data_IF_949882658938
#
_entry.id   IF_949882658938
#
_cell.length_a   1.000
_cell.length_b   1.000
_cell.length_c   1.000
_cell.angle_alpha   90.00
_cell.angle_beta   90.00
_cell.angle_gamma   90.00
#
_symmetry.space_group_name_H-M   'P 1'
#
loop_
_entity.id
_entity.type
_entity.pdbx_description
1 polymer ?
#
# COMPACT_ATOMS: atom_id res chain seq x y z
N UNK A 1 -13.24 9.66 17.42
CA UNK A 1 -13.82 10.31 15.71
C UNK A 1 -12.57 10.98 15.62
N UNK A 2 -11.80 12.08 16.49
CA UNK A 2 -10.20 12.34 16.10
C UNK A 2 -9.03 11.77 16.08
N UNK A 3 -9.24 10.53 16.20
CA UNK A 3 -7.81 9.83 15.08
C UNK A 3 -7.71 9.50 13.78
N UNK A 4 -9.28 8.90 14.07
CA UNK A 4 -9.45 8.77 12.21
C UNK A 4 -9.50 9.63 11.49
N UNK A 5 -10.16 10.85 11.40
CA UNK A 5 -9.67 12.61 10.75
C UNK A 5 -7.92 12.53 10.58
N UNK A 6 -7.69 12.34 11.58
CA UNK A 6 -6.03 12.78 11.89
C UNK A 6 -5.33 11.77 10.97
N UNK A 7 -5.57 10.18 11.11
CA UNK A 7 -5.26 9.47 10.12
C UNK A 7 -5.38 9.51 8.54
N UNK A 8 -6.56 9.93 8.04
CA UNK A 8 -7.16 10.08 7.14
C UNK A 8 -6.32 11.34 6.65
N UNK A 9 -6.03 12.65 7.02
CA UNK A 9 -5.47 13.77 6.98
C UNK A 9 -4.21 12.95 6.33
N UNK A 10 -3.46 11.91 7.52
CA UNK A 10 -1.73 11.92 7.20
C UNK A 10 -1.75 10.71 6.04
N UNK A 11 -2.80 9.96 5.38
CA UNK A 11 -3.00 9.26 4.56
C UNK A 11 -3.15 10.47 2.92
N UNK A 12 -3.37 10.88 2.88
CA UNK A 12 -3.84 12.15 2.31
C UNK A 12 -2.50 13.21 1.78
N UNK A 13 -2.04 13.14 2.90
CA UNK A 13 -0.48 13.86 3.23
C UNK A 13 0.71 12.84 2.11
N UNK A 14 0.23 11.27 2.60
CA UNK A 14 1.00 10.42 2.05
C UNK A 14 0.82 10.50 0.21
N UNK A 15 -0.31 10.71 -0.17
CA UNK A 15 -0.73 10.93 -1.50
C UNK A 15 0.31 11.83 -1.92
N UNK A 16 0.09 12.57 -1.42
CA UNK A 16 0.95 13.92 -1.93
C UNK A 16 2.25 13.90 -2.11
N UNK A 17 2.96 12.89 -1.18
CA UNK A 17 4.83 12.39 -1.29
C UNK A 17 4.50 11.49 -1.97
N UNK A 18 3.68 10.93 -2.70
CA UNK A 18 4.02 9.93 -3.91
C UNK A 18 3.92 10.35 -5.54
N UNK A 19 2.97 11.08 -5.75
CA UNK A 19 1.70 11.50 -6.71
C UNK A 19 3.27 11.95 -7.87
N UNK A 20 3.62 12.68 -7.47
CA UNK A 20 4.88 13.55 -8.22
C UNK A 20 6.16 13.08 -7.58
N UNK A 21 6.75 11.70 -7.45
CA UNK A 21 8.06 11.23 -7.04
C UNK A 21 8.82 11.40 -8.19
N UNK A 22 8.00 10.73 -9.39
CA UNK A 22 9.01 10.55 -10.61
C UNK A 22 7.82 10.81 -11.87
N UNK A 23 8.72 11.28 -13.03
CA UNK A 23 7.52 12.34 -14.27
C UNK A 23 7.74 10.99 -15.08
N UNK A 24 8.20 9.98 -15.13
CA UNK A 24 7.93 8.79 -15.73
C UNK A 24 6.94 7.61 -15.23
N UNK A 25 6.72 7.58 -13.91
CA UNK A 25 5.81 6.56 -13.14
C UNK A 25 4.56 7.68 -13.61
N UNK A 26 3.26 6.51 -12.95
CA UNK A 26 1.85 6.55 -13.11
C UNK A 26 1.52 6.42 -11.88
N UNK A 27 0.59 7.31 -11.69
CA UNK A 27 -0.19 7.06 -10.56
C UNK A 27 -1.54 7.40 -10.09
N UNK A 28 -2.57 6.75 -10.20
CA UNK A 28 -4.46 6.93 -10.37
C UNK A 28 -4.95 6.74 -8.63
N UNK A 29 -5.19 8.03 -7.84
CA UNK A 29 -5.83 7.66 -7.08
C UNK A 29 -7.23 6.89 -7.10
N UNK A 30 -7.35 6.26 -6.16
CA UNK A 30 -9.12 5.81 -5.94
C UNK A 30 -9.54 6.10 -5.50
N UNK A 31 -11.08 6.93 -5.50
CA UNK A 31 -12.44 7.32 -4.54
C UNK A 31 -13.42 6.06 -5.47
N UNK A 32 -13.76 5.11 -4.54
CA UNK A 32 -14.94 4.34 -4.98
C UNK A 32 -16.06 4.31 -3.51
N UNK A 33 -17.24 4.56 -3.94
CA UNK A 33 -18.02 3.87 -3.17
C UNK A 33 -18.99 2.76 -3.47
N UNK A 34 -18.10 2.25 -4.48
CA UNK A 34 -19.24 0.96 -5.25
C UNK A 34 -18.51 -0.02 -4.33
N UNK A 35 -17.20 -0.11 -4.81
CA UNK A 35 -16.16 -1.65 -4.44
C UNK A 35 -15.45 -1.36 -3.29
N UNK A 36 -15.98 -2.17 -2.26
CA UNK A 36 -15.47 -2.35 -0.94
C UNK A 36 -13.53 -2.59 -0.71
N UNK A 37 -13.03 -2.12 -0.28
CA UNK A 37 -11.85 -2.76 -0.13
C UNK A 37 -10.64 -2.22 -1.64
N UNK A 38 -11.08 -1.90 -1.91
CA UNK A 38 -10.16 -1.49 -3.18
C UNK A 38 -8.81 -0.70 -2.78
N UNK A 39 -7.89 -0.71 -2.90
CA UNK A 39 -6.69 -0.19 -2.45
C UNK A 39 -6.86 1.31 -3.26
N UNK A 40 -6.07 2.32 -2.11
CA UNK A 40 -6.06 4.33 -3.02
C UNK A 40 -5.71 4.57 -3.87
N UNK A 41 -4.44 3.37 -4.52
CA UNK A 41 -3.42 3.80 -5.79
C UNK A 41 -2.99 2.78 -6.79
N UNK A 42 -3.75 2.87 -7.45
CA UNK A 42 -3.53 2.02 -8.80
C UNK A 42 -1.96 2.63 -9.57
N UNK A 43 -1.19 1.81 -9.44
CA UNK A 43 0.34 2.18 -9.69
C UNK A 43 0.68 1.64 -11.15
N UNK A 44 1.63 2.28 -11.78
CA UNK A 44 2.48 2.08 -13.40
C UNK A 44 4.13 2.34 -13.08
N UNK A 45 4.84 1.84 -12.56
CA UNK A 45 6.22 2.30 -12.21
C UNK A 45 7.04 0.96 -12.89
N UNK A 46 8.38 1.77 -13.75
CA UNK A 46 9.21 0.71 -14.25
C UNK A 46 8.68 -0.78 -14.81
N UNK A 47 7.33 -0.02 -15.95
CA UNK A 47 6.60 -0.90 -16.71
C UNK A 47 5.90 -2.09 -16.23
N UNK A 48 5.94 -1.89 -14.64
CA UNK A 48 5.18 -3.04 -13.46
C UNK A 48 3.83 -2.07 -13.16
N UNK A 49 3.10 -3.09 -13.24
CA UNK A 49 1.04 -2.69 -12.34
C UNK A 49 1.83 -3.46 -10.84
N UNK A 50 0.79 -2.48 -10.27
CA UNK A 50 0.52 -3.02 -8.87
C UNK A 50 -0.35 -1.74 -8.08
N UNK A 51 -1.37 -2.20 -7.25
CA UNK A 51 -1.76 -1.56 -6.16
C UNK A 51 -0.94 -1.41 -4.72
N UNK A 52 -1.55 0.15 -4.25
CA UNK A 52 -0.98 0.44 -2.80
C UNK A 52 -2.50 0.57 -2.56
N UNK A 53 -2.39 0.37 -0.64
CA UNK A 53 -2.88 0.77 0.01
C UNK A 53 -2.58 1.82 0.88
N UNK A 54 -2.89 2.83 1.05
CA UNK A 54 -2.03 3.82 2.27
C UNK A 54 -2.29 3.87 3.48
N UNK A 55 -1.16 3.67 4.39
CA UNK A 55 -1.47 3.95 5.87
C UNK A 55 -0.78 4.93 6.33
N UNK A 56 -0.96 4.97 7.68
CA UNK A 56 -0.85 6.36 8.38
C UNK A 56 -0.51 6.19 9.86
N UNK A 57 -0.67 4.75 10.66
CA UNK A 57 -0.80 4.48 11.55
C UNK A 57 0.23 3.55 12.15
N UNK A 58 -0.11 3.63 13.57
CA UNK A 58 0.78 2.35 14.49
C UNK A 58 -0.39 1.02 14.79
N UNK A 59 -1.73 1.25 14.29
CA UNK A 59 -2.46 0.37 14.35
C UNK A 59 -2.07 -0.87 14.38
N UNK A 60 -2.55 -2.67 15.01
CA UNK A 60 -2.32 -3.72 14.99
C UNK A 60 -2.87 -3.63 13.24
N UNK A 61 -1.74 -4.50 12.63
CA UNK A 61 -2.19 -4.82 11.16
C UNK A 61 -2.85 -3.88 9.67
N UNK A 62 -2.03 -2.76 10.53
CA UNK A 62 -2.07 -1.45 9.51
C UNK A 62 -3.27 -0.44 9.99
N UNK A 63 -4.22 -1.24 11.03
CA UNK A 63 -5.42 -0.35 10.63
C UNK A 63 -6.73 -1.48 9.66
N UNK A 64 -6.23 -2.21 8.45
CA UNK A 64 -6.95 -2.82 7.66
C UNK A 64 -8.14 -3.29 8.08
N UNK A 65 -8.93 -2.62 6.69
CA UNK A 65 -10.29 -3.14 7.67
C UNK A 65 -10.45 -4.91 6.56
N UNK A 66 -11.00 -5.85 7.11
CA UNK A 66 -11.73 -7.48 6.33
C UNK A 66 -12.15 -6.78 5.19
N UNK A 67 -12.65 -6.62 4.61
CA UNK A 67 -12.61 -6.00 3.02
C UNK A 67 -11.23 -5.62 2.17
N UNK A 68 -10.50 -4.83 2.44
CA UNK A 68 -9.11 -4.80 2.31
C UNK A 68 -8.31 -5.94 2.23
N UNK A 69 -8.28 -6.80 3.50
CA UNK A 69 -7.64 -7.92 3.42
C UNK A 69 -8.15 -8.63 2.32
N UNK A 70 -9.68 -9.14 2.44
CA UNK A 70 -10.18 -9.91 1.15
C UNK A 70 -9.97 -9.58 -0.11
N UNK A 71 -10.05 -7.84 -0.60
CA UNK A 71 -9.64 -7.94 -1.97
C UNK A 71 -8.01 -7.60 -2.31
N UNK A 72 -6.95 -7.76 -1.00
CA UNK A 72 -5.44 -8.19 -1.14
C UNK A 72 -5.50 -9.65 -1.80
N UNK A 73 -6.03 -10.47 -0.66
CA UNK A 73 -5.95 -12.07 -1.14
C UNK A 73 -6.84 -12.40 -2.31
N UNK A 74 -7.81 -11.90 -3.02
CA UNK A 74 -8.42 -12.23 -3.90
C UNK A 74 -7.29 -11.89 -5.30
N UNK A 75 -6.94 -10.93 -5.22
CA UNK A 75 -5.84 -10.13 -6.40
C UNK A 75 -4.77 -10.78 -6.08
N UNK A 76 -4.16 -11.02 -5.03
CA UNK A 76 -2.52 -11.82 -5.13
C UNK A 76 -2.90 -13.09 -5.40
N UNK A 77 -4.15 -13.91 -5.23
CA UNK A 77 -4.52 -15.32 -5.62
C UNK A 77 -4.57 -15.64 -7.28
N UNK A 78 -4.52 -14.08 -7.71
CA UNK A 78 -5.12 -14.42 -9.61
C UNK A 78 -3.69 -13.85 -9.84
N UNK A 79 -2.43 -13.80 -9.08
CA UNK A 79 -1.14 -13.42 -9.89
C UNK A 79 -0.91 -12.11 -9.40
N UNK A 80 -1.87 -10.91 -9.48
CA UNK A 80 -1.46 -9.74 -9.22
C UNK A 80 -0.40 -9.30 -7.83
N UNK A 81 -0.46 -7.99 -8.33
CA UNK A 81 0.34 -7.41 -7.15
C UNK A 81 -0.46 -6.17 -5.89
N UNK A 82 -0.24 -6.43 -4.81
CA UNK A 82 -0.87 -5.60 -4.28
C UNK A 82 -0.27 -5.27 -2.83
N UNK A 83 -0.07 -4.01 -2.64
CA UNK A 83 0.72 -3.77 -1.16
C UNK A 83 0.45 -2.69 -0.37
N UNK A 84 0.47 -2.46 1.51
CA UNK A 84 0.57 -1.66 1.92
C UNK A 84 1.81 -0.45 1.78
N UNK A 85 1.62 0.49 2.42
CA UNK A 85 2.35 1.62 2.31
C UNK A 85 1.77 2.36 3.58
N UNK A 86 2.87 1.77 4.79
CA UNK A 86 2.33 2.26 6.00
C UNK A 86 3.54 3.58 6.30
N UNK A 87 3.30 5.08 6.62
CA UNK A 87 4.13 5.70 7.70
C UNK A 87 3.35 5.71 8.94
N UNK A 88 3.86 5.02 9.73
CA UNK A 88 3.92 5.02 11.13
C UNK A 88 3.45 6.38 11.99
N UNK A 89 4.97 6.60 11.98
CA UNK A 89 5.12 8.05 12.22
C UNK A 89 5.73 8.87 11.37
N UNK A 90 5.27 10.39 11.36
CA UNK A 90 5.76 11.55 10.94
C UNK A 90 7.03 11.58 10.43
N UNK A 91 8.11 11.07 11.27
CA UNK A 91 8.98 11.56 10.94
C UNK A 91 10.36 9.70 10.81
N UNK A 92 9.46 9.00 10.66
CA UNK A 92 10.07 7.76 10.54
C UNK A 92 10.30 7.37 9.81
N UNK A 93 10.69 5.85 8.92
CA UNK A 93 10.39 4.99 7.93
C UNK A 93 9.27 4.39 7.98
N UNK A 94 9.24 4.84 6.53
CA UNK A 94 8.17 3.91 5.76
C UNK A 94 8.61 2.34 5.75
N UNK A 95 6.57 1.70 5.80
CA UNK A 95 7.11 0.81 5.79
C UNK A 95 6.26 0.50 4.23
N UNK A 96 6.74 -0.99 3.81
CA UNK A 96 6.02 -1.26 2.54
C UNK A 96 5.53 -3.05 2.87
N UNK A 97 4.49 -3.43 2.73
CA UNK A 97 4.19 -4.85 3.55
C UNK A 97 2.97 -5.27 2.16
N UNK A 98 2.86 -6.49 2.52
CA UNK A 98 2.02 -7.24 1.95
C UNK A 98 1.06 -8.23 2.51
N UNK A 99 -0.16 -8.23 2.24
CA UNK A 99 -0.96 -9.38 3.01
C UNK A 99 -0.71 -10.73 2.56
N UNK A 100 -0.27 -11.79 3.82
CA UNK A 100 0.05 -13.09 3.65
C UNK A 100 -1.10 -14.04 3.61
N UNK A 101 -1.01 -14.89 2.48
CA UNK A 101 -1.61 -15.30 1.70
C UNK A 101 -3.04 -16.30 3.04
N UNK A 102 -1.57 -16.82 3.75
CA UNK A 102 -2.34 -17.97 4.91
C UNK A 102 -2.84 -17.44 6.25
N UNK A 103 -2.33 -16.52 6.87
CA UNK A 103 -1.85 -15.79 7.66
C UNK A 103 -3.20 -14.43 7.53
N UNK A 104 -3.71 -13.96 6.53
CA UNK A 104 -4.37 -13.36 5.90
C UNK A 104 -3.47 -11.52 7.06
N UNK A 105 -2.39 -11.78 7.55
CA UNK A 105 -2.24 -10.57 8.01
C UNK A 105 -0.64 -9.60 6.86
N UNK A 106 -1.01 -8.24 7.18
CA UNK A 106 -0.25 -7.82 6.84
C UNK A 106 1.36 -8.25 7.53
N UNK A 107 2.50 -8.65 6.46
CA UNK A 107 3.74 -8.99 6.62
C UNK A 107 4.84 -7.64 6.01
N UNK A 108 6.15 -7.40 6.45
CA UNK A 108 6.72 -6.14 6.32
C UNK A 108 7.58 -6.89 4.83
N UNK A 109 7.96 -6.37 3.66
CA UNK A 109 8.58 -6.60 3.25
C UNK A 109 10.03 -5.95 2.88
N UNK A 110 10.04 -4.24 3.55
CA UNK A 110 11.16 -2.95 3.22
C UNK A 110 10.38 -2.10 4.07
N UNK A 111 11.54 -1.59 4.32
CA UNK A 111 11.24 -0.22 5.32
C UNK A 111 12.59 0.85 4.73
N UNK A 112 12.24 2.01 4.23
CA UNK A 112 12.71 2.81 4.29
C UNK A 112 12.80 4.30 4.38
N UNK A 113 13.74 5.37 4.28
CA UNK A 113 13.30 6.90 4.62
C UNK A 113 13.44 7.41 3.94
N UNK A 114 13.31 7.12 2.63
CA UNK A 114 13.53 7.43 1.09
C UNK A 114 11.77 6.62 0.41
N UNK A 115 11.11 7.37 0.00
CA UNK A 115 9.79 7.02 -0.72
C UNK A 115 9.98 6.44 -2.29
N UNK A 116 10.80 7.34 -3.02
CA UNK A 116 11.03 6.57 -4.40
C UNK A 116 11.97 5.45 -4.05
N UNK A 117 12.22 5.16 -3.14
CA UNK A 117 13.61 3.68 -3.24
C UNK A 117 12.44 2.31 -2.90
N UNK A 118 11.35 2.79 -2.21
CA UNK A 118 10.29 2.02 -1.32
C UNK A 118 9.45 1.77 -2.99
N UNK A 119 9.10 2.67 -3.60
CA UNK A 119 8.23 2.25 -4.63
C UNK A 119 8.70 1.80 -5.85
N UNK A 120 10.26 1.87 -6.16
CA UNK A 120 10.99 0.91 -6.58
C UNK A 120 10.54 -0.73 -6.19
N UNK A 121 10.93 -0.69 -5.36
CA UNK A 121 11.32 -2.24 -4.73
C UNK A 121 10.14 -2.72 -4.99
N UNK A 122 8.80 -1.80 -4.49
CA UNK A 122 7.41 -2.43 -4.53
C UNK A 122 7.16 -3.02 -6.45
N UNK A 123 7.73 -2.34 -7.26
CA UNK A 123 7.66 -2.79 -8.96
C UNK A 123 8.71 -3.64 -8.99
N UNK A 124 9.95 -3.94 -8.08
CA UNK A 124 10.59 -5.08 -8.52
C UNK A 124 10.40 -6.42 -7.72
N UNK A 125 9.69 -6.24 -6.56
CA UNK A 125 9.31 -7.97 -5.74
C UNK A 125 7.86 -8.96 -6.70
N UNK A 126 8.43 -9.43 -6.81
CA UNK A 126 8.12 -10.58 -7.46
C UNK A 126 6.58 -10.69 -6.82
N UNK A 127 5.53 -10.92 -7.38
CA UNK A 127 4.06 -11.44 -6.51
C UNK A 127 3.62 -12.04 -5.09
N UNK A 128 3.91 -11.40 -4.13
CA UNK A 128 4.24 -12.13 -2.55
C UNK A 128 2.85 -12.94 -2.28
N UNK A 129 2.89 -14.14 -2.74
CA UNK A 129 2.39 -15.06 -2.71
C UNK A 129 2.86 -16.68 -3.33
N UNK A 130 3.71 -16.49 -4.37
CA UNK A 130 3.99 -17.86 -5.53
C UNK A 130 5.15 -17.92 -4.16
N UNK A 131 5.23 -18.93 -3.29
CA UNK A 131 6.76 -19.11 -2.47
C UNK A 131 8.16 -19.51 -3.49
N UNK A 132 8.75 -19.37 -3.38
CA UNK A 132 10.25 -20.09 -4.05
C UNK A 132 10.00 -21.18 -3.78
#
# INVERSE_FOLDING_TARGET
MTDLIMAQNKESKLWNDIKNLDRDWHFTRIESSTINGIPDVHCVVNKQVFWLELKANTSKNCGLSKYQINWHIKYLKAGGRAYILNRPLLRGPIELLAVCLESRTPIPLSRHTDLKTLITEAAGHPSPGLGT
#
